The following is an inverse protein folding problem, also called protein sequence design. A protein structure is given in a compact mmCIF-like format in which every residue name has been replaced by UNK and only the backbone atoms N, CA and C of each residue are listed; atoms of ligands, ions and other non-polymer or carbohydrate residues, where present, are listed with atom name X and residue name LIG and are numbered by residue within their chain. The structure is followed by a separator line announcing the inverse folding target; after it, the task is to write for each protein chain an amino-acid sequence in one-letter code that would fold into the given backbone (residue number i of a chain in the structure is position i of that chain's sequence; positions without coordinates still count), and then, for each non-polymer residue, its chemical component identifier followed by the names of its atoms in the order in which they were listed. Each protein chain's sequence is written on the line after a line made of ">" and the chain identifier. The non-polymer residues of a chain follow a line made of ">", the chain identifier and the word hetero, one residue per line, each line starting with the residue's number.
data_IF_517062147689
#
_entry.id   IF_517062147689
#
_cell.length_a   1.000
_cell.length_b   1.000
_cell.length_c   1.000
_cell.angle_alpha   90.00
_cell.angle_beta   90.00
_cell.angle_gamma   90.00
#
_symmetry.space_group_name_H-M   'P 1'
#
loop_
_entity.id
_entity.type
_entity.pdbx_description
1 polymer ?
#
# COMPACT_ATOMS: atom_id res chain seq x y z
N UNK A 1 -9.97 -29.43 53.11
CA UNK A 1 -8.90 -30.20 52.90
C UNK A 1 -9.18 -31.61 52.09
N UNK A 2 -9.04 -31.49 50.70
CA UNK A 2 -9.39 -32.39 49.75
C UNK A 2 -7.61 -32.61 49.63
N UNK A 3 -7.55 -34.02 50.25
CA UNK A 3 -6.00 -34.70 49.91
C UNK A 3 -6.25 -35.03 48.12
N UNK A 4 -5.42 -34.61 47.50
CA UNK A 4 -4.80 -35.19 46.33
C UNK A 4 -4.13 -36.32 46.40
N UNK A 5 -4.72 -37.40 45.91
CA UNK A 5 -3.86 -39.03 45.89
C UNK A 5 -3.41 -38.91 44.69
N UNK A 6 -2.19 -38.18 44.75
CA UNK A 6 -1.26 -38.47 43.50
C UNK A 6 -0.79 -39.58 43.56
N UNK A 7 -1.09 -40.73 43.26
CA UNK A 7 0.11 -42.00 43.08
C UNK A 7 -0.41 -42.49 41.97
N UNK A 8 0.86 -43.11 41.09
CA UNK A 8 0.56 -43.72 40.01
C UNK A 8 -0.12 -44.70 39.90
N UNK A 9 -0.33 -45.37 38.89
CA UNK A 9 -1.18 -46.17 38.68
C UNK A 9 -0.37 -47.91 38.46
N UNK A 10 0.42 -48.43 39.58
CA UNK A 10 0.50 -49.93 39.38
C UNK A 10 -1.34 -50.36 40.03
N UNK A 11 -1.64 -51.02 38.61
CA UNK A 11 -3.39 -51.50 38.86
C UNK A 11 -3.31 -52.82 39.62
N UNK A 12 -3.14 -52.32 40.84
CA UNK A 12 -3.18 -53.41 42.22
C UNK A 12 -4.51 -53.50 42.11
N UNK A 13 -5.26 -54.52 41.90
CA UNK A 13 -6.69 -55.05 41.97
C UNK A 13 -6.83 -55.49 43.34
N UNK A 14 -8.09 -54.33 43.85
CA UNK A 14 -8.52 -54.66 45.32
C UNK A 14 -8.82 -56.24 45.76
N UNK A 15 -8.78 -56.25 47.27
CA UNK A 15 -8.94 -57.59 47.68
C UNK A 15 -10.34 -58.26 47.34
N UNK A 16 -11.09 -59.06 47.49
CA UNK A 16 -12.10 -59.80 47.36
C UNK A 16 -13.09 -59.43 48.67
N UNK A 17 -13.99 -58.78 48.65
CA UNK A 17 -14.87 -58.41 49.92
C UNK A 17 -16.33 -59.48 49.51
N UNK A 18 -16.59 -59.95 51.07
CA UNK A 18 -17.82 -60.14 51.45
C UNK A 18 -18.90 -59.51 51.91
N UNK A 19 -19.89 -59.38 51.51
CA UNK A 19 -21.42 -58.55 51.73
C UNK A 19 -22.44 -59.19 52.01
N UNK A 20 -23.11 -58.44 53.24
CA UNK A 20 -24.23 -59.87 53.79
C UNK A 20 -25.56 -58.97 52.65
N UNK A 21 -26.04 -59.27 52.25
CA UNK A 21 -27.43 -58.66 51.82
C UNK A 21 -28.49 -59.50 51.99
N UNK A 22 -29.75 -58.97 52.47
CA UNK A 22 -30.78 -59.41 52.73
C UNK A 22 -31.52 -58.79 51.71
N UNK A 23 -32.49 -59.38 50.90
CA UNK A 23 -33.24 -59.20 49.88
C UNK A 23 -34.51 -58.36 50.33
N UNK A 24 -34.97 -57.76 49.44
CA UNK A 24 -36.60 -57.03 50.23
C UNK A 24 -37.68 -58.08 49.35
N UNK A 25 -37.64 -58.63 48.57
CA UNK A 25 -38.87 -59.80 48.61
C UNK A 25 -38.03 -61.00 49.00
N UNK A 26 -38.88 -61.62 50.37
CA UNK A 26 -39.09 -63.06 50.98
C UNK A 26 -39.85 -63.19 50.88
N UNK A 27 -40.03 -64.50 50.27
CA UNK A 27 -40.68 -65.93 50.05
C UNK A 27 -40.27 -67.21 50.21
N UNK A 28 -40.61 -68.57 50.63
CA UNK A 28 -40.32 -69.44 50.87
C UNK A 28 -39.24 -70.11 49.82
N UNK A 29 -40.37 -69.97 48.62
CA UNK A 29 -39.22 -70.12 47.80
C UNK A 29 -37.92 -69.41 47.13
N UNK A 30 -37.69 -68.50 47.67
CA UNK A 30 -36.62 -67.94 47.19
C UNK A 30 -35.46 -68.14 48.37
N UNK A 31 -34.21 -67.46 47.35
CA UNK A 31 -32.74 -67.52 48.43
C UNK A 31 -32.67 -69.17 49.32
N UNK A 32 -33.43 -70.06 48.99
CA UNK A 32 -33.57 -71.62 49.51
C UNK A 32 -34.10 -71.30 51.11
N UNK A 33 -34.74 -70.79 51.31
CA UNK A 33 -35.39 -70.44 53.05
C UNK A 33 -34.69 -69.55 53.74
N UNK A 34 -33.60 -69.38 53.05
CA UNK A 34 -32.32 -68.17 53.93
C UNK A 34 -33.27 -66.73 54.05
N UNK A 35 -32.47 -66.61 55.05
CA UNK A 35 -33.51 -64.65 55.21
C UNK A 35 -32.21 -63.83 54.58
N UNK A 36 -31.02 -64.33 54.62
CA UNK A 36 -29.73 -63.61 53.84
C UNK A 36 -28.96 -64.10 53.36
N UNK A 37 -28.18 -63.55 52.17
CA UNK A 37 -27.34 -64.37 50.88
C UNK A 37 -26.00 -63.30 51.88
N UNK A 38 -24.82 -64.02 51.27
CA UNK A 38 -23.40 -63.83 51.40
C UNK A 38 -22.67 -63.42 50.26
N UNK A 39 -22.43 -62.38 49.68
CA UNK A 39 -22.03 -62.08 48.14
C UNK A 39 -20.36 -62.17 48.39
N UNK A 40 -19.30 -62.46 47.28
CA UNK A 40 -18.18 -62.46 47.25
C UNK A 40 -18.21 -61.04 46.01
N UNK A 41 -17.44 -60.31 46.45
CA UNK A 41 -17.64 -59.34 45.43
C UNK A 41 -16.13 -59.06 45.10
N UNK A 42 -15.57 -59.15 43.83
CA UNK A 42 -14.03 -59.29 43.23
C UNK A 42 -14.10 -58.34 41.98
N UNK A 43 -13.55 -57.39 42.28
CA UNK A 43 -13.38 -56.46 40.52
C UNK A 43 -12.64 -56.81 39.53
N UNK A 44 -13.58 -57.11 38.84
CA UNK A 44 -12.94 -57.54 37.31
C UNK A 44 -11.42 -57.15 36.78
N UNK A 45 -10.49 -58.21 36.67
CA UNK A 45 -9.38 -57.38 35.38
C UNK A 45 -9.83 -56.85 34.39
N UNK A 46 -9.11 -55.48 34.62
CA UNK A 46 -9.12 -54.66 33.18
C UNK A 46 -8.42 -54.87 32.25
N UNK A 47 -8.09 -54.49 31.09
CA UNK A 47 -7.16 -54.87 29.90
C UNK A 47 -6.87 -53.40 30.25
N UNK A 48 -5.37 -53.53 30.18
CA UNK A 48 -4.43 -52.35 29.87
C UNK A 48 -4.43 -51.79 28.43
N UNK A 49 -4.78 -52.09 27.71
CA UNK A 49 -4.61 -51.95 26.04
C UNK A 49 -6.26 -51.99 25.62
N UNK A 50 -7.17 -51.99 26.37
CA UNK A 50 -8.61 -52.06 25.84
C UNK A 50 -9.24 -50.59 25.71
N UNK A 51 -9.69 -50.30 24.41
CA UNK A 51 -9.57 -48.46 23.96
C UNK A 51 -10.47 -48.80 25.01
N UNK A 52 -11.12 -47.17 24.59
CA UNK A 52 -12.33 -46.28 25.64
C UNK A 52 -13.65 -47.29 24.87
N UNK A 53 -14.24 -47.73 25.33
CA UNK A 53 -15.81 -48.40 25.11
C UNK A 53 -16.68 -47.21 25.13
N UNK A 54 -16.82 -46.25 25.42
CA UNK A 54 -18.15 -45.52 25.13
C UNK A 54 -17.45 -43.87 24.69
N UNK A 55 -18.72 -43.47 23.64
CA UNK A 55 -18.69 -41.88 23.60
C UNK A 55 -19.08 -41.16 24.67
N UNK A 56 -18.20 -40.45 25.11
CA UNK A 56 -18.40 -39.67 26.04
C UNK A 56 -18.29 -37.96 25.64
N UNK A 57 -18.43 -37.80 24.32
CA UNK A 57 -19.39 -36.17 24.05
C UNK A 57 -20.70 -35.99 23.68
N UNK A 58 -21.46 -36.53 24.25
CA UNK A 58 -23.02 -36.16 24.31
C UNK A 58 -23.16 -35.05 25.25
N UNK A 59 -23.32 -34.21 25.10
CA UNK A 59 -23.68 -32.77 25.41
C UNK A 59 -25.37 -32.74 25.77
N UNK A 60 -25.60 -32.76 27.39
CA UNK A 60 -26.89 -32.37 27.54
C UNK A 60 -27.45 -31.01 28.67
N UNK A 61 -28.24 -30.28 28.12
CA UNK A 61 -28.35 -29.18 28.68
C UNK A 61 -27.67 -29.22 30.13
N UNK A 62 -27.75 -28.11 30.75
CA UNK A 62 -27.28 -27.35 32.17
C UNK A 62 -28.70 -28.06 33.11
N UNK A 63 -28.39 -28.81 34.21
CA UNK A 63 -29.08 -29.17 35.15
C UNK A 63 -29.86 -27.36 35.81
N UNK A 64 -30.78 -27.62 36.32
CA UNK A 64 -31.88 -26.35 36.87
C UNK A 64 -30.37 -26.39 38.10
N UNK A 65 -30.70 -24.83 38.70
CA UNK A 65 -29.79 -24.46 39.41
C UNK A 65 -30.34 -24.44 41.01
N UNK A 66 -29.86 -24.99 41.98
CA UNK A 66 -30.50 -24.69 43.11
C UNK A 66 -31.56 -23.66 43.52
N UNK A 67 -32.52 -24.21 44.47
CA UNK A 67 -33.81 -22.88 44.20
C UNK A 67 -32.75 -21.37 44.40
N UNK A 68 -33.57 -20.28 44.24
CA UNK A 68 -32.65 -19.58 44.47
C UNK A 68 -31.99 -18.90 45.73
N UNK A 69 -31.31 -18.27 46.26
CA UNK A 69 -31.07 -17.59 47.78
C UNK A 69 -32.14 -16.92 47.96
N UNK A 70 -32.65 -16.21 49.08
CA UNK A 70 -33.93 -15.14 49.42
C UNK A 70 -32.71 -14.31 49.60
N UNK A 71 -33.27 -13.05 48.54
CA UNK A 71 -32.83 -11.55 48.70
C UNK A 71 -33.02 -11.00 49.61
N UNK A 72 -32.19 -10.84 50.88
CA UNK A 72 -32.71 -9.74 52.21
C UNK A 72 -31.95 -8.23 51.48
N UNK A 73 -32.97 -7.83 50.65
CA UNK A 73 -32.39 -6.45 50.92
C UNK A 73 -33.89 -5.55 51.96
N UNK A 74 -32.85 -4.30 52.37
CA UNK A 74 -33.57 -3.32 52.65
C UNK A 74 -34.76 -2.86 52.12
N UNK A 75 -36.35 -2.40 52.99
CA UNK A 75 -37.08 -2.21 51.93
C UNK A 75 -37.11 -0.90 50.95
N UNK A 76 -37.59 -1.12 50.10
CA UNK A 76 -37.02 -0.30 48.44
C UNK A 76 -37.39 0.68 49.13
N UNK A 77 -36.27 1.80 48.57
CA UNK A 77 -36.83 3.47 49.04
C UNK A 77 -37.34 3.81 47.46
N UNK A 78 -38.34 5.23 48.07
CA UNK A 78 -39.20 5.82 46.97
C UNK A 78 -38.51 6.68 46.36
N UNK A 79 -38.03 6.85 44.98
CA UNK A 79 -37.38 7.11 44.05
C UNK A 79 -38.21 8.24 43.18
N UNK A 80 -37.58 9.54 43.33
CA UNK A 80 -38.28 10.83 43.29
C UNK A 80 -38.41 10.98 41.80
N UNK A 81 -39.57 11.60 41.25
CA UNK A 81 -39.90 12.07 40.05
C UNK A 81 -38.55 12.64 39.64
N UNK A 82 -38.26 13.61 40.03
CA UNK A 82 -37.00 14.07 39.33
C UNK A 82 -35.45 13.54 39.45
N UNK A 83 -35.89 12.44 40.28
CA UNK A 83 -34.18 11.73 40.13
C UNK A 83 -34.56 11.17 39.33
N UNK A 84 -35.47 10.25 38.46
CA UNK A 84 -36.49 9.38 37.12
C UNK A 84 -35.90 9.86 36.20
N UNK A 85 -36.28 11.54 35.86
CA UNK A 85 -36.32 12.26 35.04
C UNK A 85 -34.38 12.36 34.92
N UNK A 86 -33.70 13.06 35.48
CA UNK A 86 -32.63 13.40 35.49
C UNK A 86 -31.58 11.98 35.33
N UNK A 87 -32.09 10.77 35.74
CA UNK A 87 -30.99 9.85 35.02
C UNK A 87 -31.55 9.07 34.00
N UNK A 88 -32.49 9.96 32.99
CA UNK A 88 -33.11 9.37 31.49
C UNK A 88 -32.19 9.67 30.66
N UNK A 89 -31.58 8.34 30.23
CA UNK A 89 -30.32 8.74 29.37
C UNK A 89 -31.14 9.05 28.03
N UNK A 90 -30.44 9.80 27.64
CA UNK A 90 -31.26 10.17 25.78
C UNK A 90 -30.67 9.29 24.73
N UNK A 91 -31.31 9.22 24.00
CA UNK A 91 -31.29 7.69 23.15
C UNK A 91 -30.01 8.23 21.75
N UNK A 92 -29.39 7.27 21.75
CA UNK A 92 -27.83 7.24 20.79
C UNK A 92 -28.33 7.16 19.59
N UNK A 93 -28.56 8.31 18.48
CA UNK A 93 -28.55 8.92 17.18
C UNK A 93 -27.18 9.01 16.90
N UNK A 94 -26.59 8.08 15.82
CA UNK A 94 -25.54 8.29 15.35
C UNK A 94 -25.66 8.88 13.79
N UNK A 95 -24.70 9.15 13.58
CA UNK A 95 -24.26 9.59 12.08
C UNK A 95 -23.18 8.79 11.22
N UNK A 96 -23.02 7.54 11.91
CA UNK A 96 -22.80 6.33 10.78
C UNK A 96 -23.74 5.37 10.52
N UNK A 97 -24.69 4.90 11.51
CA UNK A 97 -25.31 3.56 11.59
C UNK A 97 -26.77 3.59 12.05
N UNK A 98 -27.49 3.22 11.22
CA UNK A 98 -28.70 2.74 11.32
C UNK A 98 -29.18 1.50 11.09
N UNK A 99 -28.66 0.74 12.30
CA UNK A 99 -29.14 -0.88 11.37
C UNK A 99 -30.97 -1.03 11.34
N UNK A 100 -31.41 -0.34 12.11
CA UNK A 100 -33.04 -0.97 11.61
C UNK A 100 -34.01 0.03 10.63
N UNK A 101 -32.82 0.92 10.23
CA UNK A 101 -33.20 1.93 9.47
C UNK A 101 -34.53 2.95 9.80
N UNK A 102 -34.74 3.22 11.23
CA UNK A 102 -35.65 4.02 11.63
C UNK A 102 -35.38 5.74 10.85
N UNK A 103 -36.31 6.37 10.47
CA UNK A 103 -36.48 7.80 9.71
C UNK A 103 -36.19 8.49 11.07
N UNK A 104 -35.33 9.42 11.00
CA UNK A 104 -34.89 9.87 12.57
C UNK A 104 -35.05 11.72 11.47
N UNK A 105 -35.89 12.65 11.84
CA UNK A 105 -35.35 14.03 11.63
C UNK A 105 -34.13 14.37 11.66
N UNK A 106 -33.85 15.81 10.76
CA UNK A 106 -32.60 16.42 10.65
C UNK A 106 -31.81 17.00 11.93
N UNK A 107 -32.85 17.76 12.24
CA UNK A 107 -32.46 17.87 14.00
C UNK A 107 -32.06 17.80 15.03
N UNK A 108 -32.47 16.16 15.14
CA UNK A 108 -31.98 15.01 16.00
C UNK A 108 -30.47 14.31 15.55
N UNK A 109 -30.68 14.12 14.06
CA UNK A 109 -29.30 13.54 13.46
C UNK A 109 -28.00 14.40 13.51
N UNK A 110 -28.73 15.84 13.65
CA UNK A 110 -27.37 17.09 13.51
C UNK A 110 -27.32 17.37 15.02
N UNK A 111 -28.06 17.21 16.29
CA UNK A 111 -28.24 17.62 17.33
C UNK A 111 -26.75 17.66 18.24
N UNK A 112 -26.43 16.24 18.09
CA UNK A 112 -24.96 15.68 18.41
C UNK A 112 -23.56 16.55 17.82
N UNK A 113 -23.60 16.98 16.61
CA UNK A 113 -22.83 17.30 15.54
C UNK A 113 -21.68 18.35 16.03
N UNK A 114 -21.93 19.46 17.09
CA UNK A 114 -20.86 19.99 18.13
C UNK A 114 -20.73 21.22 17.26
N UNK A 115 -20.13 20.75 16.15
CA UNK A 115 -19.74 21.96 15.01
C UNK A 115 -20.44 23.44 15.46
N UNK A 116 -21.93 23.41 15.62
CA UNK A 116 -22.69 24.49 16.28
C UNK A 116 -22.41 25.21 17.94
N UNK A 117 -21.46 24.33 18.15
CA UNK A 117 -21.43 24.81 19.97
C UNK A 117 -19.63 25.19 20.08
N UNK A 118 -18.94 25.17 18.70
CA UNK A 118 -17.53 25.72 18.80
C UNK A 118 -17.85 26.89 17.61
N UNK A 119 -17.33 27.92 18.77
CA UNK A 119 -16.94 29.69 18.44
C UNK A 119 -15.71 29.55 17.77
N UNK A 120 -15.51 30.08 16.69
CA UNK A 120 -14.37 30.08 15.76
C UNK A 120 -13.76 31.47 16.11
N UNK A 121 -12.67 31.56 17.48
CA UNK A 121 -12.24 32.77 17.54
C UNK A 121 -10.72 33.02 16.70
N UNK A 122 -10.31 33.87 16.07
CA UNK A 122 -9.42 34.19 15.43
C UNK A 122 -8.33 34.98 16.52
N UNK A 123 -7.10 34.69 15.99
CA UNK A 123 -6.06 35.31 17.47
C UNK A 123 -5.47 36.56 16.05
N UNK A 124 -5.50 37.51 16.94
CA UNK A 124 -4.58 38.92 16.55
C UNK A 124 -3.27 38.87 15.76
N UNK A 125 -2.07 37.68 15.93
CA UNK A 125 -1.04 37.46 15.21
C UNK A 125 -1.11 37.48 13.96
N UNK A 126 -2.60 37.04 13.73
CA UNK A 126 -3.28 37.25 12.19
C UNK A 126 -2.55 38.17 11.37
N UNK A 127 -3.40 39.36 11.89
CA UNK A 127 -3.35 40.90 11.54
C UNK A 127 -2.13 41.26 11.66
N UNK A 128 -0.95 41.41 12.75
CA UNK A 128 0.06 41.65 12.84
C UNK A 128 1.05 40.78 11.98
N UNK A 129 1.00 39.62 11.27
CA UNK A 129 1.78 39.05 10.26
C UNK A 129 1.06 39.95 8.59
N UNK A 130 -0.19 39.85 8.93
CA UNK A 130 -0.32 39.76 7.10
C UNK A 130 -0.15 41.72 7.26
N UNK A 131 -0.18 42.74 8.38
CA UNK A 131 0.59 43.89 8.42
C UNK A 131 2.19 43.88 7.80
N UNK A 132 2.81 42.98 8.56
CA UNK A 132 4.06 43.09 8.57
C UNK A 132 4.40 42.79 6.90
N UNK A 133 3.91 41.43 6.30
CA UNK A 133 4.08 41.21 5.00
C UNK A 133 3.92 42.08 4.18
N UNK A 134 2.82 42.62 4.45
CA UNK A 134 2.08 44.19 3.37
C UNK A 134 2.95 45.26 3.31
N UNK A 135 3.83 45.53 4.68
CA UNK A 135 4.74 46.64 4.57
C UNK A 135 5.51 46.06 4.31
N UNK A 136 6.36 44.93 4.31
CA UNK A 136 7.52 44.22 3.65
C UNK A 136 7.27 43.91 1.89
N UNK A 137 6.19 44.07 1.58
CA UNK A 137 6.03 43.91 -0.26
C UNK A 137 6.16 45.65 -0.43
N UNK A 138 5.93 46.58 0.22
CA UNK A 138 5.49 47.94 -0.41
C UNK A 138 7.05 48.00 -0.64
N UNK A 139 8.09 48.04 0.64
CA UNK A 139 9.15 48.49 0.82
C UNK A 139 10.20 47.62 -0.26
N UNK A 140 9.70 46.36 -0.78
CA UNK A 140 10.92 45.62 -1.47
C UNK A 140 10.17 45.97 -3.08
N UNK A 141 9.01 46.33 -3.34
CA UNK A 141 8.83 47.35 -4.42
C UNK A 141 9.80 48.96 -4.39
N UNK A 142 9.34 49.37 -3.95
CA UNK A 142 10.25 50.85 -3.70
C UNK A 142 11.62 50.32 -4.02
N UNK A 143 11.94 49.78 -3.34
CA UNK A 143 13.56 49.35 -3.23
C UNK A 143 13.64 48.73 -4.19
N UNK A 144 13.23 47.67 -5.11
CA UNK A 144 13.51 47.31 -6.64
C UNK A 144 13.26 48.23 -7.54
N UNK A 145 12.14 49.21 -7.58
CA UNK A 145 11.51 50.17 -8.19
C UNK A 145 13.22 51.60 -8.13
N UNK A 146 13.30 51.64 -7.21
CA UNK A 146 14.87 52.77 -6.78
C UNK A 146 15.94 52.35 -7.59
N UNK A 147 16.39 50.83 -7.78
CA UNK A 147 17.31 50.30 -8.29
C UNK A 147 17.22 50.18 -9.70
N UNK A 148 16.24 49.92 -10.44
CA UNK A 148 15.74 49.90 -11.81
C UNK A 148 15.97 51.22 -12.20
N UNK A 149 15.33 52.65 -11.71
CA UNK A 149 15.55 53.85 -11.95
C UNK A 149 17.32 54.42 -12.41
N UNK A 150 18.24 53.90 -10.85
CA UNK A 150 19.28 53.89 -11.08
C UNK A 150 20.32 53.79 -11.62
N UNK A 151 19.91 51.95 -12.04
CA UNK A 151 20.63 51.25 -13.43
C UNK A 151 20.19 52.00 -14.61
N UNK A 152 19.11 52.42 -15.10
CA UNK A 152 18.44 52.91 -16.39
C UNK A 152 19.39 54.44 -16.14
N UNK A 153 19.71 54.84 -15.30
CA UNK A 153 20.23 56.31 -15.47
C UNK A 153 21.76 56.48 -15.59
N UNK A 154 22.46 55.29 -15.07
CA UNK A 154 23.45 54.73 -15.20
C UNK A 154 24.11 54.09 -16.46
N UNK A 155 23.46 53.27 -16.93
CA UNK A 155 22.88 52.87 -18.66
C UNK A 155 23.05 54.12 -19.59
N UNK A 156 22.11 55.09 -19.21
CA UNK A 156 21.94 56.30 -20.07
C UNK A 156 23.09 57.30 -20.19
N UNK A 157 24.11 57.27 -18.96
CA UNK A 157 25.30 58.01 -18.62
C UNK A 157 26.07 57.47 -19.20
N UNK A 158 26.80 56.17 -19.47
CA UNK A 158 27.30 55.40 -19.89
C UNK A 158 27.18 55.08 -21.30
N UNK A 159 26.03 55.00 -21.82
CA UNK A 159 25.77 55.15 -23.29
C UNK A 159 26.20 56.73 -24.00
N UNK A 160 25.92 57.96 -23.41
CA UNK A 160 26.19 59.31 -23.52
C UNK A 160 27.85 59.21 -23.98
N UNK A 161 28.71 59.09 -22.76
CA UNK A 161 29.81 58.96 -22.74
C UNK A 161 30.43 58.14 -23.90
N UNK A 162 29.83 56.90 -24.36
CA UNK A 162 30.44 55.94 -25.77
C UNK A 162 30.10 56.78 -26.76
N UNK A 163 28.84 57.17 -26.80
CA UNK A 163 28.74 58.27 -28.05
C UNK A 163 29.78 59.21 -27.92
N UNK A 164 29.90 59.99 -27.01
CA UNK A 164 30.93 61.15 -27.03
C UNK A 164 32.31 60.70 -27.31
N UNK A 165 32.80 59.96 -26.79
CA UNK A 165 33.97 59.07 -27.45
C UNK A 165 33.86 58.73 -28.52
N UNK A 166 33.17 58.05 -29.81
CA UNK A 166 32.83 58.21 -30.21
C UNK A 166 32.80 58.77 -31.54
N UNK A 167 31.90 60.09 -31.20
CA UNK A 167 32.39 61.40 -31.65
C UNK A 167 33.95 62.24 -31.81
N UNK A 168 34.77 62.30 -30.54
CA UNK A 168 36.25 62.25 -30.55
C UNK A 168 37.14 61.52 -31.40
N UNK A 169 36.55 59.82 -31.09
CA UNK A 169 37.46 59.17 -32.26
C UNK A 169 37.46 59.43 -33.64
N UNK A 170 36.25 59.74 -34.14
CA UNK A 170 35.76 59.88 -35.56
C UNK A 170 36.31 61.68 -35.85
N UNK A 171 36.17 62.20 -35.14
CA UNK A 171 37.08 63.59 -35.24
C UNK A 171 38.65 63.88 -35.66
N UNK A 172 39.15 62.91 -34.56
CA UNK A 172 40.51 62.45 -34.57
C UNK A 172 40.72 62.03 -35.99
N UNK A 173 39.94 60.41 -36.36
CA UNK A 173 40.31 59.63 -37.18
C UNK A 173 40.00 60.84 -38.71
N UNK A 174 39.05 61.58 -38.60
CA UNK A 174 38.91 62.72 -40.44
C UNK A 174 40.36 63.75 -40.26
N UNK A 175 40.68 64.43 -38.98
CA UNK A 175 42.04 64.98 -38.53
C UNK A 175 43.19 64.22 -39.27
N UNK A 176 43.11 62.86 -38.77
CA UNK A 176 44.04 61.59 -39.59
C UNK A 176 43.98 61.32 -40.83
N UNK A 177 42.80 61.19 -41.31
CA UNK A 177 42.97 61.36 -42.80
C UNK A 177 43.18 62.57 -43.90
N UNK A 178 42.54 63.94 -43.04
CA UNK A 178 43.07 65.18 -43.92
C UNK A 178 44.50 64.96 -44.07
N UNK A 179 45.24 64.54 -42.88
CA UNK A 179 46.88 64.31 -42.97
C UNK A 179 47.52 63.43 -43.66
N UNK A 180 46.62 62.37 -44.10
CA UNK A 180 47.05 61.28 -44.85
C UNK A 180 46.72 61.33 -46.28
N UNK A 181 45.34 62.04 -46.60
CA UNK A 181 45.25 62.59 -48.28
C UNK A 181 46.21 63.80 -48.39
N UNK A 182 47.38 64.67 -47.63
CA UNK A 182 47.99 65.03 -47.81
C UNK A 182 49.28 64.29 -48.31
N UNK A 183 49.40 63.23 -48.34
CA UNK A 183 50.73 61.81 -48.63
C UNK A 183 50.37 61.03 -49.00
N UNK A 184 49.50 60.79 -49.30
CA UNK A 184 49.43 59.02 -50.06
C UNK A 184 48.17 59.30 -51.40
N UNK A 185 48.41 59.15 -52.66
CA UNK A 185 47.58 58.66 -53.64
C UNK A 185 46.75 57.86 -53.95
N UNK A 186 45.78 57.90 -54.74
CA UNK A 186 44.69 57.13 -54.71
C UNK A 186 44.79 55.67 -54.50
N UNK A 187 43.73 55.09 -53.87
CA UNK A 187 42.94 53.68 -53.93
C UNK A 187 41.43 53.27 -53.42
N UNK A 188 40.24 52.51 -53.97
CA UNK A 188 39.23 52.82 -52.96
C UNK A 188 39.31 51.46 -52.23
N UNK A 189 38.52 51.57 -50.95
CA UNK A 189 37.86 50.45 -49.43
C UNK A 189 37.10 49.79 -50.15
N UNK A 190 37.66 48.31 -49.97
CA UNK A 190 36.68 47.25 -49.79
C UNK A 190 36.60 47.01 -48.71
N UNK A 191 35.71 47.11 -47.47
CA UNK A 191 35.20 46.06 -46.74
C UNK A 191 34.24 45.03 -47.06
N UNK A 192 34.98 43.89 -47.02
CA UNK A 192 34.13 42.70 -46.88
C UNK A 192 33.77 42.19 -45.17
N UNK A 193 32.27 42.74 -45.26
CA UNK A 193 31.93 42.36 -43.16
C UNK A 193 31.69 41.13 -43.66
N UNK A 194 32.07 39.64 -43.25
CA UNK A 194 31.32 38.63 -42.97
C UNK A 194 31.42 38.72 -41.43
N UNK A 195 30.02 38.92 -40.71
CA UNK A 195 29.66 39.36 -39.69
C UNK A 195 29.33 38.25 -38.81
N UNK A 196 29.30 36.58 -38.69
CA UNK A 196 28.99 35.94 -38.75
C UNK A 196 29.90 34.40 -38.31
N UNK A 197 30.19 34.43 -36.83
CA UNK A 197 30.77 32.98 -36.47
C UNK A 197 30.70 31.95 -37.77
N UNK A 198 31.76 31.31 -38.29
CA UNK A 198 31.53 29.80 -38.86
C UNK A 198 30.77 28.72 -38.04
N UNK A 199 29.79 28.60 -38.13
CA UNK A 199 29.13 27.10 -37.07
C UNK A 199 29.41 25.88 -37.95
N UNK A 200 30.02 24.88 -37.48
CA UNK A 200 29.62 23.49 -37.74
C UNK A 200 28.86 23.25 -38.60
N UNK A 201 28.52 22.82 -39.90
CA UNK A 201 27.19 21.85 -40.56
C UNK A 201 26.74 21.08 -39.84
N UNK A 202 27.94 20.22 -39.08
CA UNK A 202 27.21 19.13 -38.38
C UNK A 202 26.61 18.93 -36.78
N UNK A 203 26.23 20.34 -36.16
CA UNK A 203 25.82 21.12 -35.74
C UNK A 203 24.24 21.05 -35.55
N UNK A 204 23.70 21.59 -36.96
CA UNK A 204 22.75 22.16 -37.44
C UNK A 204 21.56 21.38 -38.34
N UNK A 205 22.17 19.50 -38.40
CA UNK A 205 21.54 18.50 -38.25
C UNK A 205 20.72 17.44 -37.32
N UNK A 206 21.00 18.24 -36.08
CA UNK A 206 20.86 17.24 -34.79
C UNK A 206 19.50 18.19 -34.51
N UNK A 207 18.57 17.31 -35.12
CA UNK A 207 17.23 17.77 -34.42
C UNK A 207 16.55 17.05 -33.01
N UNK A 208 17.75 17.11 -32.17
CA UNK A 208 17.76 16.34 -30.65
C UNK A 208 16.93 17.29 -29.59
N UNK A 209 16.65 18.60 -29.80
CA UNK A 209 16.75 20.00 -28.49
C UNK A 209 15.06 20.25 -28.66
N UNK A 210 14.07 19.34 -29.51
CA UNK A 210 12.92 20.33 -29.94
C UNK A 210 11.90 19.43 -29.30
N UNK A 211 12.38 18.19 -29.16
CA UNK A 211 11.29 16.40 -28.39
C UNK A 211 11.05 16.42 -26.69
N UNK A 212 12.89 16.86 -26.57
CA UNK A 212 12.80 16.70 -25.00
C UNK A 212 12.00 17.83 -23.92
N UNK A 213 10.47 18.25 -23.93
CA UNK A 213 10.09 18.85 -22.96
C UNK A 213 8.54 19.20 -22.91
N UNK A 214 8.04 18.72 -24.00
CA UNK A 214 6.18 18.50 -23.87
C UNK A 214 5.99 17.37 -23.91
N UNK A 215 5.92 16.71 -22.66
CA UNK A 215 5.69 15.27 -22.69
C UNK A 215 4.31 15.59 -21.48
N UNK A 216 2.83 14.87 -21.72
CA UNK A 216 1.86 14.48 -20.85
C UNK A 216 2.82 13.84 -19.67
N UNK A 217 2.42 14.12 -18.14
CA UNK A 217 3.24 13.87 -17.33
C UNK A 217 2.75 12.32 -16.83
N UNK A 218 2.09 11.54 -17.62
CA UNK A 218 1.53 10.00 -17.78
C UNK A 218 2.39 9.38 -18.97
N UNK A 219 2.98 10.14 -19.79
CA UNK A 219 4.06 9.61 -20.77
C UNK A 219 5.58 9.46 -20.13
N UNK A 220 5.87 8.10 -19.97
CA UNK A 220 7.13 7.70 -19.26
C UNK A 220 7.96 7.83 -20.08
N UNK A 221 8.64 9.41 -20.61
CA UNK A 221 9.71 9.75 -21.18
C UNK A 221 10.79 10.26 -20.52
N UNK A 222 11.47 9.43 -19.07
CA UNK A 222 12.30 10.22 -17.61
C UNK A 222 13.72 10.12 -18.87
N UNK A 223 13.96 9.17 -19.79
CA UNK A 223 15.26 8.96 -20.22
C UNK A 223 15.38 9.26 -22.07
N UNK A 224 16.17 9.74 -22.07
CA UNK A 224 16.26 10.32 -23.51
C UNK A 224 16.89 9.09 -24.39
N UNK A 225 17.28 7.99 -24.30
CA UNK A 225 18.32 6.71 -24.72
C UNK A 225 17.36 5.37 -24.21
N UNK A 226 17.29 4.83 -25.19
CA UNK A 226 16.56 2.85 -24.81
C UNK A 226 17.76 2.70 -24.15
N UNK A 227 17.43 1.65 -23.38
CA UNK A 227 18.49 0.98 -22.52
C UNK A 227 19.39 -0.41 -23.59
N UNK A 228 18.60 -0.64 -24.15
CA UNK A 228 19.79 -1.09 -25.70
C UNK A 228 19.23 -0.18 -27.26
N UNK A 229 20.05 0.04 -27.65
CA UNK A 229 20.40 -0.27 -29.12
C UNK A 229 19.73 -0.84 -30.38
N UNK A 230 18.53 -1.00 -29.87
CA UNK A 230 17.85 -1.94 -30.53
C UNK A 230 17.45 -1.88 -32.01
N UNK A 231 17.37 -0.59 -32.75
CA UNK A 231 17.10 -0.21 -33.80
C UNK A 231 18.06 0.06 -35.01
N UNK A 232 19.26 -0.64 -34.39
CA UNK A 232 20.54 -0.70 -35.59
C UNK A 232 20.92 -2.35 -35.59
N UNK A 233 20.29 -3.30 -34.28
CA UNK A 233 21.18 -4.57 -34.08
C UNK A 233 20.32 -5.36 -35.69
N UNK A 234 19.40 -4.73 -35.63
CA UNK A 234 18.58 -5.43 -37.06
C UNK A 234 18.92 -5.57 -38.50
N UNK A 235 19.78 -4.50 -38.44
CA UNK A 235 20.51 -3.70 -39.69
C UNK A 235 22.17 -4.74 -39.94
N UNK A 236 22.81 -5.12 -38.15
CA UNK A 236 23.73 -5.51 -38.13
C UNK A 236 23.70 -6.91 -37.82
N UNK A 237 22.87 -7.12 -37.53
CA UNK A 237 22.41 -9.17 -37.45
C UNK A 237 22.58 -9.79 -38.82
N UNK A 238 23.86 -9.92 -38.90
CA UNK A 238 24.33 -10.91 -40.46
C UNK A 238 23.33 -10.71 -41.51
N UNK A 239 23.08 -10.12 -42.28
CA UNK A 239 22.64 -10.28 -43.78
C UNK A 239 24.04 -10.48 -44.70
N UNK A 240 24.13 -11.59 -44.71
CA UNK A 240 25.06 -11.69 -45.87
C UNK A 240 24.94 -11.04 -47.69
N UNK A 241 25.47 -9.75 -47.77
CA UNK A 241 25.45 -9.50 -48.89
C UNK A 241 25.47 -10.37 -50.18
N UNK A 242 24.64 -10.27 -50.84
CA UNK A 242 24.03 -11.65 -52.14
C UNK A 242 25.27 -10.64 -53.51
N UNK A 243 25.86 -9.62 -53.13
CA UNK A 243 26.74 -8.52 -53.77
C UNK A 243 28.22 -8.82 -53.37
N UNK A 244 28.50 -8.78 -52.27
CA UNK A 244 29.61 -8.98 -51.86
C UNK A 244 30.39 -10.61 -51.75
N UNK A 245 29.37 -11.58 -52.13
CA UNK A 245 29.78 -12.71 -52.43
C UNK A 245 29.94 -13.51 -53.33
N UNK A 246 29.99 -12.80 -54.47
CA UNK A 246 29.78 -12.85 -55.77
C UNK A 246 31.52 -12.45 -56.76
N UNK A 247 31.49 -11.44 -55.39
CA UNK A 247 33.06 -11.28 -55.92
C UNK A 247 34.40 -11.91 -55.04
N UNK A 248 34.05 -12.21 -53.76
CA UNK A 248 34.91 -13.21 -53.48
C UNK A 248 34.77 -14.90 -53.64
N UNK A 249 33.56 -15.65 -54.42
CA UNK A 249 33.53 -16.65 -54.88
C UNK A 249 33.47 -17.10 -55.87
N UNK A 250 33.24 -16.12 -57.24
CA UNK A 250 33.26 -15.99 -58.13
C UNK A 250 32.19 -17.29 -59.35
N UNK A 251 31.38 -17.08 -59.45
CA UNK A 251 29.97 -17.13 -60.06
C UNK A 251 29.86 -19.27 -60.57
N UNK A 252 30.58 -20.26 -59.46
CA UNK A 252 30.66 -21.88 -59.24
C UNK A 252 29.65 -21.62 -58.47
N UNK A 253 28.87 -21.04 -57.56
CA UNK A 253 27.85 -21.30 -56.50
C UNK A 253 26.72 -21.97 -57.42
N UNK A 254 26.35 -20.45 -58.20
CA UNK A 254 24.92 -20.73 -59.31
C UNK A 254 25.07 -22.18 -59.57
N UNK A 255 26.18 -22.50 -60.35
CA UNK A 255 26.57 -23.92 -61.34
C UNK A 255 26.13 -25.28 -60.42
N UNK A 256 26.30 -24.99 -59.30
CA UNK A 256 26.27 -26.10 -58.14
C UNK A 256 24.85 -25.87 -57.62
N UNK A 257 24.29 -25.09 -57.51
CA UNK A 257 22.90 -24.58 -57.00
C UNK A 257 22.07 -25.01 -58.10
N UNK A 258 22.59 -25.04 -59.18
CA UNK A 258 21.30 -25.85 -60.97
C UNK A 258 21.36 -26.89 -61.40
N UNK A 259 22.71 -27.36 -60.93
CA UNK A 259 22.90 -28.68 -61.49
C UNK A 259 22.36 -29.65 -60.98
N UNK A 260 21.65 -30.11 -59.60
CA UNK A 260 21.97 -31.38 -58.98
C UNK A 260 19.84 -31.19 -58.94
N UNK A 261 19.44 -32.03 -60.05
CA UNK A 261 18.35 -32.58 -60.05
C UNK A 261 17.76 -33.53 -58.79
N UNK A 262 16.27 -33.33 -58.07
CA UNK A 262 16.00 -34.24 -58.04
C UNK A 262 16.25 -35.49 -57.43
N UNK A 263 15.88 -35.42 -56.02
CA UNK A 263 15.30 -36.97 -55.66
C UNK A 263 15.91 -36.62 -53.98
N UNK A 264 14.75 -36.34 -53.08
CA UNK A 264 14.53 -37.07 -51.52
C UNK A 264 13.41 -36.86 -50.88
N UNK A 265 12.82 -37.30 -50.72
CA UNK A 265 12.04 -37.66 -49.62
C UNK A 265 11.69 -36.79 -48.87
N UNK A 266 10.18 -36.81 -49.17
CA UNK A 266 8.93 -36.30 -47.94
C UNK A 266 8.88 -37.21 -46.50
N UNK A 267 9.57 -36.22 -45.45
CA UNK A 267 8.92 -36.86 -44.02
C UNK A 267 8.11 -35.50 -43.77
N UNK A 268 6.67 -35.79 -43.92
CA UNK A 268 5.62 -35.75 -43.16
C UNK A 268 5.86 -35.54 -41.55
N UNK A 269 6.18 -34.79 -40.73
CA UNK A 269 5.89 -34.67 -39.57
C UNK A 269 5.03 -33.43 -39.35
N UNK A 270 3.85 -33.93 -38.04
CA UNK A 270 2.33 -33.11 -38.17
C UNK A 270 2.53 -32.12 -37.56
N UNK A 271 1.70 -31.02 -37.76
CA UNK A 271 1.65 -29.89 -37.33
C UNK A 271 0.93 -29.77 -35.90
N UNK A 272 1.33 -29.13 -34.62
CA UNK A 272 1.01 -29.31 -33.81
C UNK A 272 -0.41 -28.15 -33.57
N UNK A 273 -2.05 -28.67 -33.40
CA UNK A 273 -2.54 -27.78 -33.34
C UNK A 273 -2.45 -26.71 -32.31
N UNK A 274 -2.56 -25.64 -32.71
CA UNK A 274 -2.24 -24.13 -31.45
C UNK A 274 -3.71 -24.54 -31.02
N UNK A 275 -4.41 -24.55 -29.50
CA UNK A 275 -4.54 -24.75 -28.44
C UNK A 275 -4.94 -23.07 -28.47
N UNK A 276 -5.93 -22.19 -28.65
CA UNK A 276 -5.83 -21.21 -28.37
C UNK A 276 -6.58 -21.21 -27.03
N UNK A 277 -5.62 -21.21 -25.60
CA UNK A 277 -6.32 -20.74 -24.69
C UNK A 277 -5.26 -19.51 -24.35
N UNK A 278 -5.65 -18.33 -23.69
CA UNK A 278 -4.88 -17.33 -23.47
C UNK A 278 -4.17 -17.58 -22.16
N UNK A 279 -3.70 -17.58 -21.70
CA UNK A 279 -2.46 -18.06 -20.54
C UNK A 279 -2.97 -16.31 -19.45
N UNK A 280 -4.11 -16.07 -19.15
CA UNK A 280 -4.17 -15.77 -18.10
C UNK A 280 -4.11 -16.30 -16.85
N UNK A 281 -3.53 -15.09 -15.77
CA UNK A 281 -3.58 -16.07 -14.69
C UNK A 281 -1.84 -16.32 -14.00
N UNK A 282 -0.70 -15.94 -14.98
CA UNK A 282 0.47 -15.56 -14.21
C UNK A 282 0.36 -14.25 -13.72
N UNK A 283 0.46 -14.02 -12.95
CA UNK A 283 -0.17 -13.10 -11.90
C UNK A 283 1.47 -12.24 -11.19
N UNK A 284 2.11 -11.34 -11.61
CA UNK A 284 3.65 -11.89 -11.26
C UNK A 284 4.03 -11.31 -9.85
N UNK A 285 3.02 -10.31 -9.71
CA UNK A 285 2.69 -9.29 -8.06
C UNK A 285 2.09 -10.50 -7.40
N UNK A 286 1.63 -11.58 -7.51
CA UNK A 286 0.63 -12.03 -6.17
C UNK A 286 -0.46 -11.50 -5.73
N UNK A 287 -0.81 -10.53 -6.39
CA UNK A 287 -2.14 -9.98 -6.19
C UNK A 287 -3.08 -10.71 -5.85
N UNK A 288 -3.74 -11.35 -7.01
CA UNK A 288 -4.84 -12.22 -6.81
C UNK A 288 -4.66 -12.94 -5.99
N UNK A 289 -3.75 -13.63 -5.77
CA UNK A 289 -3.66 -14.74 -4.28
C UNK A 289 -3.61 -14.08 -2.78
N UNK A 290 -3.28 -12.54 -2.78
CA UNK A 290 -3.06 -12.07 -1.85
C UNK A 290 -5.12 -11.80 -1.16
N UNK A 291 -5.58 -10.98 -2.01
CA UNK A 291 -6.67 -10.63 -2.55
C UNK A 291 -7.56 -11.69 -2.08
N UNK A 292 -7.12 -13.21 -3.04
CA UNK A 292 -8.53 -14.21 -2.02
C UNK A 292 -8.06 -14.84 -1.00
N UNK A 293 -7.16 -14.50 -0.31
CA UNK A 293 -6.70 -14.64 1.30
C UNK A 293 -7.39 -14.14 2.04
N UNK A 294 -7.29 -12.62 1.66
CA UNK A 294 -7.88 -11.70 2.88
C UNK A 294 -9.67 -11.66 2.50
N UNK A 295 -9.68 -12.27 1.33
CA UNK A 295 -11.60 -12.80 1.28
C UNK A 295 -11.97 -14.01 1.69
N UNK A 296 -11.11 -14.93 1.93
CA UNK A 296 -11.57 -15.83 2.93
C UNK A 296 -11.11 -15.72 4.47
N UNK A 297 -10.20 -14.90 4.71
CA UNK A 297 -9.72 -14.34 6.46
C UNK A 297 -10.91 -13.62 6.80
N UNK A 298 -12.33 -12.88 5.93
CA UNK A 298 -13.44 -12.04 6.83
C UNK A 298 -14.50 -13.66 6.80
N UNK A 299 -14.44 -14.09 6.31
CA UNK A 299 -15.07 -15.87 6.54
C UNK A 299 -14.63 -16.46 7.50
N UNK A 300 -13.53 -16.69 7.72
CA UNK A 300 -13.19 -16.88 8.60
C UNK A 300 -13.12 -16.55 9.85
N UNK A 301 -14.12 -14.87 10.34
CA UNK A 301 -14.20 -14.20 11.69
C UNK A 301 -15.53 -14.30 12.49
N UNK A 302 -16.24 -15.40 12.55
CA UNK A 302 -17.85 -15.92 12.79
C UNK A 302 -18.28 -16.82 13.65
N UNK A 303 -16.82 -17.31 13.92
CA UNK A 303 -16.68 -18.18 15.51
C UNK A 303 -16.12 -17.49 16.64
N UNK A 304 -16.81 -17.40 17.33
CA UNK A 304 -16.04 -16.91 19.26
C UNK A 304 -16.05 -17.85 20.21
N UNK A 305 -14.92 -17.99 20.70
CA UNK A 305 -14.47 -18.98 21.36
C UNK A 305 -14.58 -17.79 22.69
N UNK A 306 -15.14 -17.81 23.73
CA UNK A 306 -15.49 -17.21 24.71
C UNK A 306 -14.71 -17.94 25.81
N UNK A 307 -13.52 -17.40 26.51
CA UNK A 307 -12.68 -17.73 27.87
C UNK A 307 -12.69 -16.76 28.81
N UNK A 308 -13.41 -17.11 30.18
CA UNK A 308 -13.33 -16.02 30.80
C UNK A 308 -12.00 -15.45 31.56
N UNK A 309 -12.49 -14.05 32.27
CA UNK A 309 -12.02 -13.39 32.88
C UNK A 309 -11.93 -14.15 34.16
N UNK A 310 -11.08 -13.99 34.83
CA UNK A 310 -10.33 -14.25 36.31
C UNK A 310 -9.68 -12.65 36.61
N UNK A 311 -10.51 -12.35 37.45
CA UNK A 311 -9.73 -11.00 38.51
C UNK A 311 -8.53 -11.65 39.34
N UNK A 312 -7.91 -11.17 39.52
CA UNK A 312 -7.08 -10.59 41.09
C UNK A 312 -6.60 -9.45 41.15
N UNK A 313 -7.38 -8.35 41.74
CA UNK A 313 -6.68 -7.38 42.02
C UNK A 313 -6.45 -7.44 43.24
N UNK A 314 -5.01 -7.34 43.94
CA UNK A 314 -4.68 -6.42 45.16
C UNK A 314 -2.86 -6.86 45.34
N UNK A 315 -2.03 -5.82 45.34
CA UNK A 315 -1.76 -4.70 46.30
C UNK A 315 -0.38 -4.38 46.01
N UNK A 316 -0.87 -2.60 46.68
CA UNK A 316 -0.13 -1.53 46.55
C UNK A 316 1.29 -1.70 47.23
N UNK A 317 2.20 -1.56 47.82
CA UNK A 317 3.39 -0.43 48.10
C UNK A 317 4.52 0.00 47.15
N UNK A 318 4.81 1.07 46.69
CA UNK A 318 5.31 2.14 47.71
C UNK A 318 6.48 2.36 48.08
N UNK A 319 7.57 2.25 47.85
CA UNK A 319 8.49 3.05 47.96
C UNK A 319 8.62 3.49 46.94
#
# INVERSE_FOLDING_TARGET
>A
MIINRADSTLHQQAPAQYIRYTPAQQGGQFNSGAKQRVIRMVEAQSDPMEPPRFQINKKIPRAAPSPPAPVLHSPPRRVSVKQQRDWKVPPCVSHWKNAKGYTIPLDKRLAADGRGLQQVHINENFSKLAEALYIADRKAREAVEARAQLERRLAQREKEKKEEHLRISKLVKDRERDISEQIALGLPAKSNQGGEAMFDQRLFNNSKGMDSGYGDDEAYNVYDKPWRNQDNVGAHIYRPSRNADKDNYGGDIDAIVNTRSNNLIVYLHPQPQRSNQPDADFDPFGLDRFLSEAKRADKSGRKRDHHDRHDQHGKKRRD
#
